data_IF_663139896628
#
_entry.id   IF_663139896628
#
_cell.length_a   1.000
_cell.length_b   1.000
_cell.length_c   1.000
_cell.angle_alpha   90.00
_cell.angle_beta   90.00
_cell.angle_gamma   90.00
#
_symmetry.space_group_name_H-M   'P 1'
#
loop_
_entity.id
_entity.type
_entity.pdbx_description
1 polymer ?
#
# COMPACT_ATOMS: atom_id res chain seq x y z
N UNK A 1 48.63 35.29 -22.29
CA UNK A 1 48.26 34.18 -22.46
C UNK A 1 46.90 33.42 -21.59
N UNK A 2 46.35 33.22 -21.45
CA UNK A 2 44.86 32.82 -20.99
C UNK A 2 44.69 31.31 -20.84
N UNK A 3 44.85 30.74 -20.10
CA UNK A 3 43.92 29.61 -19.87
C UNK A 3 42.78 29.54 -20.15
N UNK A 4 42.18 28.78 -20.81
CA UNK A 4 40.75 28.03 -20.62
C UNK A 4 40.84 26.39 -19.86
N UNK A 5 40.21 27.01 -19.00
CA UNK A 5 39.70 25.28 -17.94
C UNK A 5 38.56 25.41 -18.48
N UNK A 6 38.37 23.75 -19.30
CA UNK A 6 37.18 23.14 -19.88
C UNK A 6 36.56 22.74 -18.96
N UNK A 7 35.67 22.67 -18.07
CA UNK A 7 34.60 22.37 -17.33
C UNK A 7 33.97 21.06 -18.30
N UNK A 8 34.33 19.63 -18.29
CA UNK A 8 33.85 18.73 -18.63
C UNK A 8 32.88 17.89 -17.83
N UNK A 9 31.68 18.08 -18.04
CA UNK A 9 30.42 17.43 -17.20
C UNK A 9 30.48 16.05 -16.87
N UNK A 10 30.05 14.93 -16.30
CA UNK A 10 30.41 13.50 -16.57
C UNK A 10 28.65 13.30 -17.45
N UNK A 11 29.39 12.68 -18.30
CA UNK A 11 28.25 12.08 -19.44
C UNK A 11 27.09 11.19 -18.70
N UNK A 12 26.10 11.07 -18.64
CA UNK A 12 24.95 10.04 -17.95
C UNK A 12 24.63 8.70 -19.36
N UNK A 13 25.63 7.80 -19.41
CA UNK A 13 25.06 6.56 -20.37
C UNK A 13 23.69 6.34 -19.94
N UNK A 14 22.75 7.31 -20.85
CA UNK A 14 21.24 6.40 -20.81
C UNK A 14 21.20 4.87 -21.53
N UNK A 15 21.04 4.14 -20.94
CA UNK A 15 20.67 2.74 -21.38
C UNK A 15 19.24 2.89 -22.02
N UNK A 16 19.12 3.00 -23.26
CA UNK A 16 17.63 3.10 -23.82
C UNK A 16 17.44 1.57 -24.28
N UNK A 17 16.81 1.19 -23.31
CA UNK A 17 15.51 -0.27 -23.59
C UNK A 17 14.09 -0.15 -23.27
N UNK A 18 13.33 0.27 -24.38
CA UNK A 18 12.33 0.39 -24.32
C UNK A 18 11.05 -0.84 -23.57
N UNK A 19 10.22 -0.32 -22.66
CA UNK A 19 8.90 -0.93 -21.96
C UNK A 19 9.15 0.29 -20.81
N UNK A 20 8.08 0.94 -21.20
CA UNK A 20 7.50 2.52 -20.25
C UNK A 20 7.23 1.88 -18.55
N UNK A 21 8.53 1.55 -17.92
CA UNK A 21 8.34 1.78 -16.61
C UNK A 21 8.76 2.82 -16.05
N UNK A 22 8.48 3.23 -15.66
CA UNK A 22 9.27 4.25 -14.20
C UNK A 22 9.93 3.33 -13.38
N UNK A 23 11.05 4.52 -13.37
CA UNK A 23 12.09 3.70 -11.88
C UNK A 23 10.97 3.73 -10.69
N UNK A 24 10.76 2.36 -9.72
CA UNK A 24 10.25 2.54 -9.19
C UNK A 24 10.99 3.01 -8.08
N UNK A 25 9.90 3.36 -7.13
CA UNK A 25 10.20 4.32 -5.57
C UNK A 25 11.26 3.65 -4.86
N UNK A 26 12.45 4.71 -4.44
CA UNK A 26 13.66 3.98 -4.10
C UNK A 26 14.26 2.61 -4.44
N UNK A 27 14.35 2.94 -6.14
CA UNK A 27 15.15 2.65 -6.69
C UNK A 27 16.76 2.73 -6.27
N UNK A 28 17.25 3.53 -6.43
CA UNK A 28 18.60 4.22 -5.75
C UNK A 28 19.27 3.92 -4.68
N UNK A 29 18.24 3.43 -3.86
CA UNK A 29 18.84 2.79 -2.22
C UNK A 29 19.48 1.31 -2.36
N UNK A 30 20.34 1.05 -1.12
CA UNK A 30 20.89 -0.11 -1.26
C UNK A 30 19.50 -1.22 -0.82
N UNK A 31 20.17 -2.51 -0.95
CA UNK A 31 19.26 -3.81 -0.69
C UNK A 31 19.20 -3.76 0.27
N UNK A 32 19.87 -3.27 1.60
CA UNK A 32 20.25 -3.54 3.02
C UNK A 32 18.93 -2.91 3.52
N UNK A 33 19.03 -1.86 3.00
CA UNK A 33 18.30 -0.38 3.98
C UNK A 33 16.74 -0.46 2.60
N UNK A 34 16.48 -0.98 2.16
CA UNK A 34 15.58 -1.06 1.20
C UNK A 34 14.11 -1.43 1.77
N UNK A 35 12.99 -0.96 2.00
CA UNK A 35 11.87 -1.50 2.73
C UNK A 35 11.23 -2.55 1.99
N UNK A 36 10.75 -3.51 2.79
CA UNK A 36 10.39 -4.43 2.51
C UNK A 36 9.91 -4.90 1.20
N UNK A 37 8.15 -3.54 0.89
CA UNK A 37 7.58 -3.47 -0.13
C UNK A 37 8.33 -3.02 -1.21
N UNK A 38 8.89 -2.40 -1.17
CA UNK A 38 9.82 -1.80 -2.43
C UNK A 38 11.09 -3.07 -2.92
N UNK A 39 11.41 -3.57 -1.61
CA UNK A 39 12.20 -4.58 -2.55
C UNK A 39 11.83 -6.08 -2.97
N UNK A 40 10.06 -6.13 -2.91
CA UNK A 40 9.77 -7.30 -3.49
C UNK A 40 8.60 -6.53 -4.75
N UNK A 41 8.60 -4.83 -4.79
CA UNK A 41 8.17 -4.53 -5.54
C UNK A 41 10.00 -4.47 -7.05
N UNK A 42 11.04 -4.33 -6.54
CA UNK A 42 12.33 -4.50 -7.62
C UNK A 42 12.24 -6.05 -8.10
N UNK A 43 12.14 -6.97 -7.34
CA UNK A 43 12.16 -8.18 -8.08
C UNK A 43 10.71 -8.82 -8.89
N UNK A 44 9.58 -7.77 -8.91
CA UNK A 44 8.64 -7.48 -9.99
C UNK A 44 7.37 -8.06 -9.27
N UNK A 45 7.01 -8.23 -8.49
CA UNK A 45 5.79 -8.01 -7.32
C UNK A 45 4.94 -6.88 -7.57
N UNK A 46 3.71 -7.02 -7.73
CA UNK A 46 2.92 -5.52 -8.09
C UNK A 46 1.96 -6.11 -6.64
N UNK A 47 1.66 -7.16 -6.07
CA UNK A 47 0.34 -7.43 -5.58
C UNK A 47 1.37 -7.01 -4.01
N UNK A 48 1.40 -5.71 -2.81
CA UNK A 48 2.19 -5.69 -2.13
C UNK A 48 1.43 -5.98 -0.96
N UNK A 49 0.29 -5.87 -0.35
CA UNK A 49 -0.69 -6.57 0.76
C UNK A 49 -1.27 -7.53 0.99
N UNK A 50 -0.97 -7.32 2.34
CA UNK A 50 -1.31 -9.10 3.43
C UNK A 50 -2.26 -9.09 2.77
N UNK A 51 -3.31 -10.65 2.62
CA UNK A 51 -4.45 -11.19 1.73
C UNK A 51 -4.40 -11.02 0.51
N UNK A 52 -3.76 -10.20 0.24
CA UNK A 52 -3.53 -10.29 -1.51
C UNK A 52 -5.05 -9.32 -2.33
N UNK A 53 -4.73 -9.87 -3.43
CA UNK A 53 -5.71 -9.66 -4.45
C UNK A 53 -7.62 -9.76 -3.89
N UNK A 54 -7.39 -10.88 -3.52
CA UNK A 54 -8.90 -11.89 -2.79
C UNK A 54 -9.75 -10.60 -2.05
N UNK A 55 -8.79 -10.22 -0.61
CA UNK A 55 -9.02 -9.52 0.09
C UNK A 55 -9.85 -7.98 -0.11
N UNK A 56 -9.16 -7.46 -0.63
CA UNK A 56 -9.06 -5.74 -1.34
C UNK A 56 -10.44 -6.00 -2.18
N UNK A 57 -10.57 -7.22 -3.22
CA UNK A 57 -12.26 -7.69 -4.15
C UNK A 57 -12.98 -7.58 -3.09
N UNK A 58 -12.65 -8.04 -1.97
CA UNK A 58 -14.17 -8.17 -0.99
C UNK A 58 -14.25 -7.41 -0.18
N UNK A 59 -13.19 -6.45 0.29
CA UNK A 59 -12.66 -5.06 0.48
C UNK A 59 -14.14 -3.95 -0.14
N UNK A 60 -13.50 -3.85 -1.67
CA UNK A 60 -14.07 -3.07 -2.42
C UNK A 60 -15.68 -3.43 -2.82
N UNK A 61 -15.77 -4.72 -2.73
CA UNK A 61 -17.14 -5.36 -2.92
C UNK A 61 -18.32 -4.85 -2.25
N UNK A 62 -17.57 -4.78 -0.55
CA UNK A 62 -18.42 -3.47 -0.05
C UNK A 62 -18.29 -1.88 0.25
N UNK A 63 -17.66 -1.35 -0.77
CA UNK A 63 -17.14 -0.22 -0.88
C UNK A 63 -17.98 0.64 -2.58
N UNK A 64 -18.95 1.37 -2.18
CA UNK A 64 -19.59 1.66 -3.36
C UNK A 64 -18.84 2.81 -3.96
N UNK A 65 -18.63 2.50 -5.02
CA UNK A 65 -17.97 3.38 -6.10
C UNK A 65 -18.53 3.73 -7.38
N UNK A 66 -19.34 2.90 -7.57
CA UNK A 66 -19.42 4.03 -9.02
C UNK A 66 -20.50 5.65 -8.91
N UNK A 67 -19.89 6.04 -9.69
CA UNK A 67 -20.48 7.26 -9.78
C UNK A 67 -20.39 8.53 -8.52
N UNK A 68 -19.26 8.02 -7.46
CA UNK A 68 -18.73 8.50 -6.32
C UNK A 68 -17.27 9.54 -6.50
N UNK A 69 -17.23 10.45 -5.50
CA UNK A 69 -15.94 11.17 -5.45
C UNK A 69 -15.26 10.36 -4.40
N UNK A 70 -14.18 9.73 -4.71
CA UNK A 70 -13.35 8.81 -3.99
C UNK A 70 -11.72 9.63 -3.64
N UNK A 71 -11.40 8.75 -2.99
CA UNK A 71 -9.81 9.85 -2.32
C UNK A 71 -8.88 8.30 -1.96
N UNK A 72 -7.74 8.12 -2.62
CA UNK A 72 -7.39 6.48 -2.47
C UNK A 72 -5.96 7.43 -1.49
N UNK A 73 -5.57 7.07 -0.43
CA UNK A 73 -4.19 7.33 0.22
C UNK A 73 -3.24 6.19 0.21
N UNK A 74 -1.92 6.98 -0.08
CA UNK A 74 -0.86 5.83 -0.85
C UNK A 74 -1.34 4.89 -1.85
N UNK A 75 -1.61 5.31 -3.13
CA UNK A 75 -1.80 4.39 -3.90
C UNK A 75 -0.45 3.84 -4.36
N UNK A 76 0.33 3.68 -3.97
CA UNK A 76 1.87 2.96 -4.72
C UNK A 76 2.01 2.94 -5.82
N UNK A 77 1.77 1.66 -5.90
CA UNK A 77 1.94 1.17 -7.23
C UNK A 77 0.73 0.81 -8.58
N UNK A 78 -0.51 1.58 -8.07
CA UNK A 78 -1.63 2.27 -8.49
C UNK A 78 -2.64 0.41 -8.77
N UNK A 79 -2.18 -0.29 -7.63
CA UNK A 79 -3.20 -1.63 -8.35
C UNK A 79 -4.49 -1.73 -7.79
N UNK A 80 -4.55 -0.99 -6.31
CA UNK A 80 -5.66 -0.66 -6.04
C UNK A 80 -6.85 0.48 -7.10
N UNK A 81 -5.75 1.29 -7.55
CA UNK A 81 -6.38 2.88 -8.43
C UNK A 81 -7.02 2.02 -9.55
N UNK A 82 -6.28 1.12 -10.15
CA UNK A 82 -6.81 0.35 -11.37
C UNK A 82 -8.47 -0.10 -11.39
N UNK A 83 -8.43 -0.70 -10.36
CA UNK A 83 -9.72 -1.81 -9.73
C UNK A 83 -10.83 -0.63 -8.85
N UNK A 84 -10.55 0.42 -8.25
CA UNK A 84 -11.07 1.68 -8.56
C UNK A 84 -11.86 2.16 -9.71
N UNK A 85 -10.74 2.86 -10.73
CA UNK A 85 -11.15 3.38 -11.91
C UNK A 85 -11.89 2.55 -12.71
N UNK A 86 -12.12 1.08 -12.77
CA UNK A 86 -12.81 -0.17 -13.15
C UNK A 86 -14.49 -0.29 -12.67
N UNK A 87 -14.47 0.40 -11.45
CA UNK A 87 -15.98 0.73 -10.72
C UNK A 87 -16.29 2.24 -11.04
N UNK A 88 -15.72 2.85 -12.01
CA UNK A 88 -16.43 4.18 -13.07
C UNK A 88 -16.92 5.27 -12.03
N UNK A 89 -16.16 5.50 -10.68
CA UNK A 89 -15.77 6.93 -9.78
C UNK A 89 -16.34 8.04 -10.78
N UNK A 90 -17.46 8.77 -10.14
CA UNK A 90 -17.21 10.15 -10.43
C UNK A 90 -15.71 10.71 -10.78
N UNK A 91 -15.56 10.96 -9.33
CA UNK A 91 -13.67 11.77 -9.54
C UNK A 91 -12.81 10.51 -8.61
N UNK A 92 -11.64 10.52 -9.20
CA UNK A 92 -10.63 9.93 -8.44
C UNK A 92 -9.50 10.89 -7.82
N UNK A 93 -8.88 10.87 -6.57
CA UNK A 93 -8.12 11.86 -5.85
C UNK A 93 -7.65 10.87 -5.10
N UNK A 94 -5.58 10.70 -5.71
CA UNK A 94 -4.77 9.81 -5.00
C UNK A 94 -3.93 11.24 -4.24
N UNK A 95 -3.41 10.42 -3.31
CA UNK A 95 -2.46 11.19 -1.89
C UNK A 95 -1.52 10.16 -1.59
N UNK A 96 -0.09 10.65 -1.81
CA UNK A 96 1.07 10.10 -1.30
C UNK A 96 2.00 11.30 -1.15
N UNK A 97 2.94 10.93 -0.31
CA UNK A 97 4.25 11.47 0.12
C UNK A 97 5.66 11.27 -0.99
N UNK A 98 5.10 10.43 -1.79
CA UNK A 98 6.40 10.08 -2.49
C UNK A 98 6.17 10.02 -3.85
N UNK A 99 7.23 11.60 -4.65
CA UNK A 99 6.79 12.13 -5.77
C UNK A 99 7.08 10.86 -6.62
N UNK A 100 7.56 10.05 -6.59
CA UNK A 100 7.59 8.81 -8.06
C UNK A 100 6.37 8.24 -8.13
N UNK A 101 5.33 7.82 -6.89
CA UNK A 101 4.46 7.13 -6.88
C UNK A 101 3.25 7.76 -7.32
N UNK A 102 3.09 9.96 -7.21
CA UNK A 102 2.58 10.73 -7.74
C UNK A 102 2.67 11.06 -9.19
N UNK A 103 3.64 10.60 -9.96
CA UNK A 103 3.90 10.71 -11.02
C UNK A 103 3.49 8.86 -11.92
N UNK A 104 3.73 7.75 -11.28
CA UNK A 104 2.83 6.82 -11.77
C UNK A 104 1.53 6.81 -11.81
N UNK A 105 0.85 7.57 -10.74
CA UNK A 105 -0.43 7.31 -10.81
C UNK A 105 -1.04 8.30 -11.49
N UNK A 106 -0.63 9.78 -11.88
CA UNK A 106 -0.91 10.66 -12.27
C UNK A 106 -0.77 10.26 -14.61
N UNK A 107 0.14 9.41 -14.08
CA UNK A 107 -0.43 8.50 -15.76
C UNK A 107 -1.25 7.35 -15.94
N UNK A 108 -1.15 6.33 -14.76
CA UNK A 108 -1.94 5.28 -14.91
C UNK A 108 -3.05 5.66 -15.58
N UNK A 109 -3.84 6.60 -14.33
CA UNK A 109 -5.03 7.41 -14.81
C UNK A 109 -5.19 8.17 -15.95
N UNK A 110 -4.51 8.80 -16.49
CA UNK A 110 -4.41 9.26 -17.61
C UNK A 110 -4.68 8.21 -18.94
N UNK A 111 -3.96 7.16 -18.65
CA UNK A 111 -3.51 5.62 -19.51
C UNK A 111 -4.68 5.13 -19.40
N UNK A 112 -5.79 5.36 -18.75
CA UNK A 112 -6.51 3.81 -18.06
C UNK A 112 -8.16 4.21 -18.00
N UNK A 113 -8.40 6.04 -17.27
CA UNK A 113 -9.45 6.74 -17.50
C UNK A 113 -9.30 7.98 -17.77
N UNK A 114 -9.47 7.99 -19.18
CA UNK A 114 -9.51 9.94 -19.63
C UNK A 114 -10.38 10.03 -19.48
N UNK A 115 -11.77 9.44 -19.39
CA UNK A 115 -12.97 9.99 -19.07
C UNK A 115 -13.18 10.89 -17.72
N UNK A 116 -12.86 9.85 -16.64
CA UNK A 116 -12.72 10.57 -15.55
C UNK A 116 -11.96 11.10 -14.64
N UNK A 117 -11.93 12.28 -13.65
CA UNK A 117 -11.79 13.39 -13.50
C UNK A 117 -10.65 13.16 -12.38
N UNK A 118 -9.49 12.80 -12.74
CA UNK A 118 -8.66 12.38 -11.70
C UNK A 118 -7.46 13.51 -11.37
N UNK A 119 -6.67 13.04 -10.13
CA UNK A 119 -5.25 13.46 -9.39
C UNK A 119 -4.73 12.97 -9.05
N UNK A 120 -3.37 12.76 -8.60
CA UNK A 120 -2.70 12.77 -7.60
C UNK A 120 -1.58 13.62 -6.80
N UNK A 121 -1.61 13.83 -5.35
CA UNK A 121 -0.97 14.86 -5.28
C UNK A 121 -0.16 14.72 -4.20
N UNK A 122 0.96 15.57 -4.29
CA UNK A 122 2.15 15.03 -2.98
C UNK A 122 2.00 15.50 -2.08
N UNK A 123 1.09 14.57 -0.86
CA UNK A 123 1.04 15.30 0.44
C UNK A 123 0.91 14.02 1.53
N UNK A 124 0.71 14.50 3.24
CA UNK A 124 0.45 13.53 3.86
C UNK A 124 -0.87 13.26 4.38
N UNK A 125 -0.87 11.70 3.95
CA UNK A 125 -2.40 11.35 3.95
C UNK A 125 -2.98 11.66 5.55
N UNK A 126 -1.64 12.33 6.43
CA UNK A 126 -2.58 12.94 7.69
C UNK A 126 -3.34 14.49 7.07
N UNK A 127 -2.63 15.03 6.50
CA UNK A 127 -2.65 16.52 6.16
C UNK A 127 -3.06 15.93 4.69
N UNK A 128 -3.96 16.11 4.21
CA UNK A 128 -4.14 15.72 2.73
C UNK A 128 -3.91 17.19 1.70
N UNK A 129 -4.46 18.27 2.48
CA UNK A 129 -4.52 19.71 1.92
C UNK A 129 -6.34 19.77 1.19
N UNK A 130 -7.06 18.48 0.94
CA UNK A 130 -8.66 18.35 -0.04
C UNK A 130 -9.65 19.16 1.50
N UNK A 131 -10.67 19.68 0.90
CA UNK A 131 -11.87 20.34 1.28
C UNK A 131 -12.42 19.12 1.98
N UNK A 132 -12.87 19.37 3.54
CA UNK A 132 -13.89 18.82 4.46
C UNK A 132 -15.10 18.38 3.74
N UNK A 133 -15.26 17.46 3.75
CA UNK A 133 -16.47 16.63 3.50
C UNK A 133 -16.76 16.57 1.40
N UNK A 134 -15.40 16.50 1.27
CA UNK A 134 -15.71 16.56 -0.59
C UNK A 134 -15.18 15.02 -0.97
N UNK A 135 -15.40 13.95 -0.23
CA UNK A 135 -15.36 12.97 -0.64
C UNK A 135 -16.37 11.62 -0.12
N UNK A 136 -17.16 11.10 -1.18
CA UNK A 136 -18.13 9.94 -0.79
C UNK A 136 -17.25 8.64 -0.20
N UNK A 137 -15.89 8.13 -0.64
CA UNK A 137 -15.16 7.06 -0.26
C UNK A 137 -13.76 7.80 -0.28
N UNK A 138 -13.10 6.76 0.90
CA UNK A 138 -11.79 7.49 0.91
C UNK A 138 -11.33 5.59 0.87
N UNK A 139 -9.99 5.18 0.19
CA UNK A 139 -9.64 4.51 0.56
C UNK A 139 -8.27 3.98 0.56
N UNK A 140 -7.42 3.16 1.82
CA UNK A 140 -5.98 3.00 2.39
C UNK A 140 -5.68 1.23 2.27
N UNK A 141 -4.56 1.22 1.99
CA UNK A 141 -3.96 -0.55 1.83
C UNK A 141 -2.74 -0.40 2.29
N UNK A 142 -2.08 -1.03 3.23
CA UNK A 142 -0.95 -1.59 3.77
C UNK A 142 -0.23 -0.44 4.24
N UNK A 143 -1.10 0.60 4.31
CA UNK A 143 0.23 2.16 5.09
C UNK A 143 -0.31 2.28 6.32
N UNK A 144 -1.51 1.96 6.94
CA UNK A 144 -1.70 2.18 8.40
C UNK A 144 -0.71 1.79 9.43
N UNK A 145 -0.40 0.35 9.23
CA UNK A 145 0.28 -0.64 9.99
C UNK A 145 1.36 -0.08 10.22
N UNK A 146 2.07 0.89 9.05
CA UNK A 146 3.76 1.48 9.45
C UNK A 146 3.52 2.56 10.07
N UNK A 147 2.49 3.13 10.77
CA UNK A 147 2.59 4.45 11.51
C UNK A 147 2.46 3.86 12.98
N UNK A 148 3.22 4.83 13.74
CA UNK A 148 2.74 5.23 15.24
C UNK A 148 1.27 5.12 15.60
N UNK A 149 1.01 4.70 16.65
CA UNK A 149 -0.36 4.97 17.42
C UNK A 149 -1.14 6.47 16.70
N UNK A 150 -0.40 7.59 17.00
CA UNK A 150 -0.61 8.84 16.93
C UNK A 150 -0.91 9.05 14.94
N UNK A 151 0.04 8.28 14.28
CA UNK A 151 0.03 8.72 12.90
C UNK A 151 -1.33 7.72 12.47
N UNK A 152 -1.47 6.87 12.98
CA UNK A 152 -3.20 5.93 12.52
C UNK A 152 -4.16 6.85 12.83
N UNK A 153 -4.38 7.53 14.03
CA UNK A 153 -5.57 8.19 14.74
C UNK A 153 -5.38 9.74 13.87
N UNK A 154 -4.64 10.47 13.16
CA UNK A 154 -4.35 11.47 12.51
C UNK A 154 -4.63 11.05 11.01
N UNK A 155 -4.41 10.32 10.33
CA UNK A 155 -4.90 9.54 9.27
C UNK A 155 -6.36 8.85 9.35
N UNK A 156 -6.88 8.47 10.16
CA UNK A 156 -8.60 7.96 10.25
C UNK A 156 -8.96 9.49 10.47
N UNK A 157 -8.48 10.24 10.80
CA UNK A 157 -9.38 11.08 11.73
C UNK A 157 -9.07 12.15 9.96
N UNK A 158 -8.63 12.41 9.23
CA UNK A 158 -8.26 12.86 7.76
C UNK A 158 -9.27 12.38 7.35
N UNK A 159 -9.36 11.43 7.07
CA UNK A 159 -10.47 10.40 6.23
C UNK A 159 -11.49 10.75 6.68
N UNK A 160 -12.03 10.88 7.83
CA UNK A 160 -13.30 11.15 8.43
C UNK A 160 -13.33 12.61 8.17
N UNK A 161 -12.64 13.23 8.24
CA UNK A 161 -12.99 15.08 8.00
C UNK A 161 -13.22 15.08 6.36
N UNK A 162 -12.61 14.31 5.45
CA UNK A 162 -13.06 14.21 4.02
C UNK A 162 -14.13 13.79 3.54
N UNK A 163 -14.83 12.81 4.16
CA UNK A 163 -16.00 11.98 4.47
C UNK A 163 -17.58 13.05 4.28
N UNK A 164 -17.91 13.34 3.04
CA UNK A 164 -19.23 13.65 3.51
C UNK A 164 -20.31 12.68 4.70
N UNK A 165 -21.44 12.63 5.33
CA UNK A 165 -22.30 12.04 5.88
C UNK A 165 -22.65 10.68 5.23
N UNK A 166 -22.58 9.81 5.74
CA UNK A 166 -23.11 8.00 5.14
C UNK A 166 -21.70 8.12 4.41
N UNK A 167 -20.59 8.63 4.45
CA UNK A 167 -19.30 8.12 3.24
C UNK A 167 -18.54 7.09 3.75
N UNK A 168 -18.09 6.24 3.60
CA UNK A 168 -16.94 5.15 3.63
C UNK A 168 -15.63 5.08 3.29
N UNK A 169 -14.78 4.83 4.40
CA UNK A 169 -13.22 4.46 4.71
C UNK A 169 -13.13 3.16 4.39
N UNK A 170 -12.77 2.93 4.05
CA UNK A 170 -11.99 1.35 3.51
C UNK A 170 -10.38 0.92 4.01
N UNK A 171 -10.31 0.19 4.47
CA UNK A 171 -8.96 -0.07 4.80
C UNK A 171 -8.59 -1.57 4.69
N UNK A 172 -7.02 -1.88 4.25
CA UNK A 172 -6.70 -3.43 4.01
C UNK A 172 -5.18 -3.58 4.69
N UNK A 173 -5.41 -3.74 5.74
CA UNK A 173 -3.85 -3.77 6.69
C UNK A 173 -3.59 -5.46 6.96
N UNK A 174 -1.95 -5.25 7.65
CA UNK A 174 -1.65 -6.42 8.27
C UNK A 174 -2.30 -6.64 9.90
N UNK A 175 -3.01 -7.77 10.13
CA UNK A 175 -3.37 -7.93 11.33
C UNK A 175 -2.79 -9.52 11.93
N UNK A 176 -3.23 -8.83 13.71
CA UNK A 176 -2.79 -10.05 14.45
C UNK A 176 -3.91 -11.02 14.96
N UNK A 177 -3.68 -12.14 15.16
CA UNK A 177 -4.75 -12.76 15.84
C UNK A 177 -3.96 -13.98 16.43
N UNK A 178 -4.79 -14.67 17.65
CA UNK A 178 -6.19 -14.33 17.97
C UNK A 178 -6.05 -12.71 18.40
N UNK A 179 -7.96 -12.56 18.91
CA UNK A 179 -7.86 -11.17 19.78
C UNK A 179 -7.21 -10.72 20.76
N UNK A 180 -6.88 -12.18 21.89
CA UNK A 180 -6.63 -12.24 22.70
C UNK A 180 -5.29 -12.69 22.94
N UNK A 181 -4.23 -11.98 21.82
CA UNK A 181 -2.79 -12.45 22.05
C UNK A 181 -1.91 -11.79 22.87
N UNK A 182 -1.19 -12.88 23.83
CA UNK A 182 -0.09 -12.43 25.07
C UNK A 182 0.40 -10.80 24.10
N UNK A 183 0.60 -9.93 24.92
CA UNK A 183 1.12 -8.13 24.73
C UNK A 183 2.93 -8.85 24.48
N UNK A 184 3.65 -9.87 25.03
CA UNK A 184 5.04 -10.17 25.16
C UNK A 184 5.02 -10.76 23.71
N UNK A 185 4.36 -12.12 23.13
CA UNK A 185 3.91 -12.46 21.80
C UNK A 185 3.87 -11.27 20.76
N UNK A 186 2.51 -10.73 20.66
CA UNK A 186 2.78 -8.95 19.63
C UNK A 186 3.86 -8.18 19.95
N UNK A 187 4.45 -8.05 20.93
CA UNK A 187 6.24 -7.32 20.69
C UNK A 187 7.40 -8.17 20.03
N UNK A 188 6.74 -9.47 20.04
CA UNK A 188 7.97 -10.63 19.60
C UNK A 188 7.68 -10.88 18.05
N UNK A 189 6.52 -10.57 17.45
CA UNK A 189 5.96 -10.43 16.37
C UNK A 189 6.51 -9.02 15.74
N UNK A 190 6.28 -7.64 16.37
CA UNK A 190 6.36 -6.68 15.89
C UNK A 190 7.75 -6.49 15.91
N UNK A 191 8.99 -7.16 16.81
CA UNK A 191 10.61 -6.90 16.51
C UNK A 191 11.06 -7.57 15.74
N UNK A 192 9.81 -8.71 14.90
CA UNK A 192 10.72 -9.55 14.06
C UNK A 192 10.32 -9.00 12.66
N UNK A 193 8.67 -8.46 12.43
CA UNK A 193 8.54 -7.77 10.88
C UNK A 193 9.54 -6.60 11.14
N UNK A 194 10.11 -5.78 11.99
CA UNK A 194 10.56 -4.73 11.89
C UNK A 194 11.94 -4.86 11.24
N UNK A 195 12.28 -6.15 11.58
CA UNK A 195 13.93 -6.75 11.21
C UNK A 195 14.28 -7.44 10.13
N UNK A 196 13.06 -7.81 9.78
CA UNK A 196 12.65 -8.19 8.43
C UNK A 196 12.52 -7.37 7.31
N UNK A 197 11.70 -6.48 7.26
CA UNK A 197 11.20 -5.85 6.56
C UNK A 197 11.09 -4.78 6.47
N UNK A 198 12.39 -3.72 7.36
CA UNK A 198 12.90 -2.87 7.71
C UNK A 198 11.95 -1.88 7.45
N UNK A 199 10.75 -2.09 8.42
CA UNK A 199 9.59 -1.12 9.10
C UNK A 199 9.16 -1.24 10.02
N UNK A 200 8.75 0.09 10.97
CA UNK A 200 8.40 -0.41 12.26
C UNK A 200 6.72 -0.79 12.05
N UNK A 201 6.30 -2.21 11.39
CA UNK A 201 5.31 -2.77 11.64
C UNK A 201 4.39 -2.71 12.85
N UNK A 202 3.18 -2.26 12.77
CA UNK A 202 2.70 -2.25 14.08
C UNK A 202 1.31 -2.57 13.78
N UNK A 203 1.19 -3.99 13.55
CA UNK A 203 -0.43 -4.72 13.73
C UNK A 203 -1.20 -4.73 14.74
N UNK A 204 -2.48 -4.76 14.55
CA UNK A 204 -3.34 -4.88 15.44
C UNK A 204 -4.41 -6.06 15.31
N UNK A 205 -4.72 -5.80 16.03
CA UNK A 205 -5.78 -7.49 16.26
C UNK A 205 -7.02 -6.88 15.68
N UNK A 206 -8.07 -8.07 15.37
CA UNK A 206 -9.77 -6.94 14.52
C UNK A 206 -10.10 -6.35 15.54
N UNK A 207 -10.29 -6.88 16.86
CA UNK A 207 -10.80 -5.90 18.46
C UNK A 207 -10.00 -4.30 18.01
N UNK A 208 -9.02 -4.94 18.27
CA UNK A 208 -7.94 -3.65 18.24
C UNK A 208 -7.93 -2.40 17.15
N UNK A 209 -8.46 -2.94 15.76
CA UNK A 209 -8.78 -2.15 14.33
C UNK A 209 -9.75 -1.55 15.04
N UNK A 210 -10.83 -2.43 15.27
CA UNK A 210 -11.92 -2.24 15.21
C UNK A 210 -12.03 -0.85 16.48
N UNK A 211 -11.76 -0.81 17.82
CA UNK A 211 -12.04 0.07 19.14
C UNK A 211 -11.06 1.30 18.10
N UNK A 212 -10.49 1.10 17.52
CA UNK A 212 -9.80 2.59 17.15
C UNK A 212 -10.26 3.15 16.17
N UNK A 213 -10.64 2.33 14.93
CA UNK A 213 -11.66 2.86 13.85
C UNK A 213 -13.44 3.72 15.03
N UNK A 214 -13.38 2.70 15.81
CA UNK A 214 -14.92 3.10 16.25
C UNK A 214 -14.28 4.72 17.12
N UNK A 215 -13.32 5.17 18.07
CA UNK A 215 -13.17 6.05 18.67
C UNK A 215 -12.55 7.15 17.73
N UNK A 216 -12.59 7.13 16.34
CA UNK A 216 -12.70 8.22 15.71
C UNK A 216 -13.93 8.45 14.84
N UNK A 217 -14.92 7.95 15.75
CA UNK A 217 -15.97 8.06 15.23
C UNK A 217 -16.93 7.64 14.32
N UNK A 218 -16.24 6.41 13.90
CA UNK A 218 -16.33 5.30 12.58
C UNK A 218 -17.76 4.25 13.15
N UNK A 219 -18.34 3.87 12.23
CA UNK A 219 -19.45 2.74 12.30
C UNK A 219 -18.89 1.53 11.43
N UNK A 220 -18.51 0.50 11.90
CA UNK A 220 -18.07 -0.32 11.35
C UNK A 220 -19.04 -1.40 10.63
N UNK A 221 -19.06 -1.63 9.20
CA UNK A 221 -20.12 -2.09 8.60
C UNK A 221 -20.08 -3.43 7.91
N UNK A 222 -18.42 -3.55 7.41
CA UNK A 222 -18.12 -5.15 7.64
C UNK A 222 -16.24 -5.21 7.84
N UNK A 223 -16.41 -6.56 8.15
CA UNK A 223 -14.49 -6.44 8.38
C UNK A 223 -14.62 -8.10 7.89
N UNK A 224 -13.32 -8.50 7.31
CA UNK A 224 -12.76 -9.67 6.67
C UNK A 224 -11.21 -9.84 6.74
N UNK A 225 -10.83 -11.17 6.89
CA UNK A 225 -9.90 -11.60 7.06
C UNK A 225 -9.27 -12.42 5.88
N UNK A 226 -7.86 -12.65 5.81
CA UNK A 226 -7.30 -13.91 5.00
C UNK A 226 -6.32 -14.20 5.26
N UNK A 227 -5.39 -15.20 5.36
CA UNK A 227 -3.78 -15.67 5.81
C UNK A 227 -3.02 -14.51 5.14
N UNK A 228 -1.96 -14.18 6.16
CA UNK A 228 -0.80 -13.84 5.41
C UNK A 228 0.21 -14.75 4.41
N UNK A 229 -0.52 -14.25 3.25
CA UNK A 229 0.36 -15.49 2.05
C UNK A 229 1.30 -14.52 1.08
N UNK A 230 1.61 -13.48 2.03
CA UNK A 230 2.21 -12.27 0.76
C UNK A 230 3.43 -12.97 -0.03
N UNK A 231 4.24 -14.34 0.07
CA UNK A 231 5.32 -15.10 -0.30
C UNK A 231 5.47 -16.30 -0.57
N UNK A 232 3.57 -16.94 -0.31
CA UNK A 232 3.28 -18.07 -0.85
C UNK A 232 3.17 -18.16 -2.20
N UNK A 233 3.73 -19.53 -2.51
CA UNK A 233 3.96 -19.60 -4.12
C UNK A 233 2.83 -19.27 -4.96
N UNK A 234 1.12 -20.33 -4.35
CA UNK A 234 0.19 -20.12 -4.73
C UNK A 234 -0.30 -19.51 -4.88
N UNK A 235 -0.56 -18.38 -3.89
CA UNK A 235 -0.69 -17.05 -3.68
C UNK A 235 0.06 -16.20 -4.81
N UNK A 236 0.99 -16.18 -4.66
CA UNK A 236 1.93 -15.48 -5.81
C UNK A 236 1.37 -15.67 -7.40
N UNK A 237 0.81 -17.01 -8.06
CA UNK A 237 0.50 -17.21 -8.96
C UNK A 237 -0.82 -16.82 -9.20
N UNK A 238 -1.66 -17.06 -8.21
CA UNK A 238 -3.14 -16.13 -8.37
C UNK A 238 -3.27 -14.64 -9.05
N UNK A 239 -2.42 -13.78 -7.81
CA UNK A 239 -1.66 -12.40 -7.35
C UNK A 239 -1.12 -11.69 -8.92
N UNK A 240 -0.49 -12.31 -9.38
CA UNK A 240 0.58 -12.08 -10.72
C UNK A 240 0.79 -13.13 -11.98
N UNK A 241 -0.07 -14.09 -11.58
CA UNK A 241 -0.20 -14.60 -12.79
C UNK A 241 1.35 -15.34 -12.90
N UNK A 242 1.59 -16.44 -14.16
CA UNK A 242 2.91 -16.99 -14.67
C UNK A 242 3.84 -16.39 -14.65
N UNK A 243 3.71 -15.23 -15.82
CA UNK A 243 4.76 -14.23 -16.31
C UNK A 243 5.23 -14.03 -15.24
N UNK A 244 4.47 -13.14 -14.65
CA UNK A 244 4.70 -12.41 -12.89
C UNK A 244 5.86 -13.57 -12.17
N UNK A 245 5.29 -14.47 -11.82
CA UNK A 245 5.93 -15.35 -10.95
C UNK A 245 7.49 -15.35 -11.38
N UNK A 246 7.16 -16.19 -13.00
CA UNK A 246 8.69 -16.18 -13.71
C UNK A 246 9.52 -14.92 -13.89
N UNK A 247 9.01 -13.84 -13.77
CA UNK A 247 10.01 -12.34 -13.82
C UNK A 247 10.69 -12.30 -12.18
N UNK A 248 9.71 -13.15 -11.07
CA UNK A 248 10.03 -12.75 -9.47
C UNK A 248 10.91 -13.62 -9.75
N UNK A 249 11.25 -14.78 -10.01
CA UNK A 249 11.83 -15.83 -9.86
C UNK A 249 13.35 -15.56 -10.62
N UNK A 250 13.42 -14.99 -11.99
CA UNK A 250 14.51 -14.51 -12.64
C UNK A 250 15.24 -13.70 -11.67
N UNK A 251 14.58 -12.29 -11.69
CA UNK A 251 15.37 -11.36 -10.68
C UNK A 251 15.92 -11.91 -9.31
N UNK A 252 15.24 -12.84 -8.56
CA UNK A 252 15.84 -13.13 -7.60
C UNK A 252 17.06 -14.12 -7.68
N UNK A 253 16.67 -14.79 -8.89
CA UNK A 253 18.25 -15.48 -9.16
C UNK A 253 19.27 -14.79 -9.91
N UNK A 254 19.19 -13.04 -10.15
CA UNK A 254 20.06 -12.15 -10.33
C UNK A 254 20.92 -11.95 -9.78
N UNK A 255 20.41 -11.85 -8.08
CA UNK A 255 20.65 -10.95 -7.35
C UNK A 255 20.91 -12.05 -5.60
N UNK A 256 22.12 -12.17 -5.03
CA UNK A 256 22.67 -12.60 -3.82
C UNK A 256 22.01 -12.53 -2.82
N UNK A 257 21.88 -10.83 -2.59
CA UNK A 257 21.27 -10.03 -1.55
C UNK A 257 19.75 -9.98 -1.26
N UNK A 258 19.41 -9.53 -2.47
CA UNK A 258 17.71 -10.06 -2.66
C UNK A 258 17.43 -11.17 -2.43
N UNK A 259 17.90 -11.89 -2.64
CA UNK A 259 17.58 -13.71 -2.54
C UNK A 259 17.67 -13.69 -0.89
N UNK A 260 18.62 -13.10 -0.23
CA UNK A 260 18.70 -13.55 0.88
C UNK A 260 17.38 -13.14 1.88
N UNK A 261 17.48 -11.78 1.95
CA UNK A 261 16.63 -10.65 2.40
C UNK A 261 14.89 -11.65 1.72
N UNK A 262 14.92 -11.69 0.45
CA UNK A 262 13.60 -11.90 0.30
C UNK A 262 13.03 -13.73 0.71
N UNK A 263 13.93 -14.57 0.76
CA UNK A 263 14.08 -15.69 2.02
C UNK A 263 13.67 -15.18 3.71
N UNK A 264 14.47 -14.44 4.08
CA UNK A 264 14.37 -14.59 5.32
C UNK A 264 13.34 -13.60 5.62
N UNK A 265 12.61 -12.61 4.67
CA UNK A 265 11.07 -12.31 5.59
C UNK A 265 10.15 -13.11 4.99
N UNK A 266 9.92 -14.15 4.04
CA UNK A 266 9.26 -15.57 3.61
C UNK A 266 9.49 -16.01 4.98
N UNK A 267 10.45 -16.44 5.75
CA UNK A 267 10.96 -17.13 7.05
C UNK A 267 10.38 -16.28 8.13
N UNK A 268 10.11 -15.14 8.27
CA UNK A 268 9.72 -14.83 9.21
C UNK A 268 8.21 -14.92 9.13
N UNK A 269 7.72 -14.38 7.77
CA UNK A 269 6.26 -14.75 8.03
C UNK A 269 5.63 -16.13 8.21
N UNK A 270 6.38 -16.99 7.47
CA UNK A 270 5.89 -18.46 8.20
C UNK A 270 6.17 -18.70 9.32
N UNK A 271 7.19 -18.56 10.09
CA UNK A 271 7.28 -18.74 11.42
C UNK A 271 5.36 -18.13 12.09
N UNK A 272 5.34 -16.70 12.10
CA UNK A 272 4.45 -16.04 12.51
C UNK A 272 2.99 -16.65 11.64
N UNK A 273 3.00 -17.10 10.76
CA UNK A 273 1.81 -17.49 10.27
C UNK A 273 0.55 -18.12 10.97
N UNK A 274 0.52 -17.97 12.38
CA UNK A 274 -0.91 -18.59 12.87
C UNK A 274 -0.88 -17.20 13.86
N UNK A 275 -0.23 -16.31 13.83
CA UNK A 275 -0.39 -15.10 14.31
C UNK A 275 -0.49 -13.56 13.61
N UNK A 276 -0.35 -13.81 12.31
CA UNK A 276 -0.29 -12.98 11.31
C UNK A 276 -1.82 -13.09 9.99
N UNK A 277 -2.36 -11.99 9.82
CA UNK A 277 -3.22 -12.02 8.85
C UNK A 277 -3.20 -10.91 7.78
N UNK A 278 -4.00 -10.94 7.12
CA UNK A 278 -4.62 -9.85 6.30
C UNK A 278 -6.00 -9.72 7.00
N UNK A 279 -6.01 -8.15 7.05
CA UNK A 279 -7.49 -7.88 7.81
C UNK A 279 -7.89 -6.51 6.92
N UNK A 280 -9.10 -6.43 6.46
CA UNK A 280 -9.74 -4.98 5.79
C UNK A 280 -11.21 -4.83 6.66
N UNK A 281 -11.44 -3.86 6.67
CA UNK A 281 -12.67 -3.03 7.43
C UNK A 281 -13.26 -2.09 6.30
N UNK A 282 -14.73 -2.10 5.50
CA UNK A 282 -14.95 -0.88 5.60
C UNK A 282 -16.59 0.20 6.84
N UNK A 283 -15.97 1.19 6.60
CA UNK A 283 -16.49 1.78 8.07
C UNK A 283 -17.37 2.84 7.56
N UNK A 284 -17.90 3.24 7.91
CA UNK A 284 -18.79 4.50 7.18
C UNK A 284 -18.79 5.45 8.56
N UNK A 285 -19.12 7.27 8.03
CA UNK A 285 -18.56 8.21 9.00
C UNK A 285 -20.31 8.44 8.83
N UNK A 286 -21.12 8.46 10.14
CA UNK A 286 -22.70 8.64 10.73
C UNK A 286 -23.44 9.90 9.55
N UNK A 287 -24.27 9.19 9.13
CA UNK A 287 -25.03 10.55 8.77
C UNK A 287 -25.68 11.07 10.04
N UNK A 288 -25.40 11.94 10.07
CA UNK A 288 -26.03 12.97 11.32
C UNK A 288 -27.43 12.81 11.43
#
# INVERSE_FOLDING_TARGET
MGTQTTNTAPQSTANAQGNGSFPLPQSDRDVEHLQGHWLLARIGKRVLRPGGKKLTGRMLAKTELEGKDVVEFAPGLGRTTQLILERKPKSYRGVDRDPQVVDIITKLTAENAPSIPTSCALHDAADTGLESESADAVIGEAMLTMQTERGKRAIIAEAYRLLRAGGTYSIHELGLQPDDLPEPVKDEVRKALARSIKVNARPLTEKEWRELLESEGFEVLWSGKEPMALLDMRRNLADEGLGGVLRILRNMLGNKDIRARVMNMKSTFHKYSKELNGIAFVVRKPAK
#
